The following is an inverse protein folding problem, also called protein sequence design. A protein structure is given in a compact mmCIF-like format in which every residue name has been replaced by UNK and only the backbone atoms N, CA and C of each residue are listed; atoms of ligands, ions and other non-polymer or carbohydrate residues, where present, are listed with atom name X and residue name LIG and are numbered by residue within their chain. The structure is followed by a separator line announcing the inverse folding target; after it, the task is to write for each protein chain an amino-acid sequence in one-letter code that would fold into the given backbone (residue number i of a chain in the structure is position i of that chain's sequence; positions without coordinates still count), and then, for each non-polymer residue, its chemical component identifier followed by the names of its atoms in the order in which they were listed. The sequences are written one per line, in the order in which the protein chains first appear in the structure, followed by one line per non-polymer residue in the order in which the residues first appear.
data_IF_466899277077
#
_entry.id   IF_466899277077
#
_cell.length_a   1.000
_cell.length_b   1.000
_cell.length_c   1.000
_cell.angle_alpha   90.00
_cell.angle_beta   90.00
_cell.angle_gamma   90.00
#
_symmetry.space_group_name_H-M   'P 1'
#
loop_
_entity.id
_entity.type
_entity.pdbx_description
1 polymer ?
#
# COMPACT_ATOMS: atom_id res chain seq x y z
N UNK A 1 -22.23 -15.46 -19.89
CA UNK A 1 -22.51 -15.29 -18.79
C UNK A 1 -21.33 -15.88 -17.57
N UNK A 2 -20.92 -16.42 -17.12
CA UNK A 2 -19.92 -16.81 -16.44
C UNK A 2 -18.90 -15.74 -16.23
N UNK A 3 -17.89 -15.44 -17.41
CA UNK A 3 -17.33 -14.03 -17.48
C UNK A 3 -17.83 -12.84 -17.46
N UNK A 4 -19.68 -12.54 -17.65
CA UNK A 4 -19.56 -10.97 -17.49
C UNK A 4 -20.21 -11.46 -15.97
N UNK A 5 -21.01 -12.39 -14.99
CA UNK A 5 -20.68 -12.36 -13.60
C UNK A 5 -19.48 -12.14 -12.90
N UNK A 6 -18.14 -12.82 -13.32
CA UNK A 6 -16.82 -12.94 -12.93
C UNK A 6 -16.54 -11.24 -12.74
N UNK A 7 -16.49 -10.75 -14.49
CA UNK A 7 -16.44 -9.26 -14.19
C UNK A 7 -17.23 -8.15 -13.37
N UNK A 8 -18.36 -8.46 -13.15
CA UNK A 8 -19.69 -7.81 -12.37
C UNK A 8 -19.32 -8.06 -10.55
N UNK A 9 -18.39 -9.38 -10.39
CA UNK A 9 -18.14 -9.58 -9.17
C UNK A 9 -16.68 -8.65 -8.62
N UNK A 10 -15.90 -8.89 -9.32
CA UNK A 10 -14.72 -8.01 -9.50
C UNK A 10 -14.61 -6.65 -9.11
N UNK A 11 -15.51 -5.74 -10.00
CA UNK A 11 -16.28 -4.66 -10.01
C UNK A 11 -16.51 -4.39 -8.82
N UNK A 12 -17.67 -5.15 -7.99
CA UNK A 12 -18.47 -4.96 -7.01
C UNK A 12 -17.20 -4.72 -5.64
N UNK A 13 -16.38 -5.82 -5.94
CA UNK A 13 -15.24 -5.68 -4.84
C UNK A 13 -14.55 -4.80 -4.84
N UNK A 14 -13.80 -4.51 -5.24
CA UNK A 14 -13.51 -3.13 -6.23
C UNK A 14 -14.27 -1.65 -5.81
N UNK A 15 -15.21 -1.74 -6.09
CA UNK A 15 -16.10 -0.58 -5.63
C UNK A 15 -16.36 -1.25 -3.84
N UNK A 16 -16.53 -1.92 -3.13
CA UNK A 16 -16.62 -1.92 -1.86
C UNK A 16 -15.33 -1.68 -0.83
N UNK A 17 -14.22 -1.51 -1.72
CA UNK A 17 -12.66 -1.86 -1.27
C UNK A 17 -12.39 -0.27 -1.54
N UNK A 18 -12.51 0.41 -2.15
CA UNK A 18 -12.74 2.11 -2.70
C UNK A 18 -14.22 2.85 -1.89
N UNK A 19 -15.04 2.27 -1.88
CA UNK A 19 -16.20 2.85 -1.62
C UNK A 19 -15.98 4.28 -0.10
N UNK A 20 -15.50 3.60 0.98
CA UNK A 20 -14.93 4.12 1.82
C UNK A 20 -14.35 5.54 1.33
N UNK A 21 -13.16 5.29 0.65
CA UNK A 21 -12.19 6.49 0.14
C UNK A 21 -13.05 7.17 -0.78
N UNK A 22 -13.75 6.83 -2.00
CA UNK A 22 -14.58 7.27 -2.83
C UNK A 22 -15.20 8.32 -1.94
N UNK A 23 -15.99 7.86 -0.91
CA UNK A 23 -17.42 8.66 -0.29
C UNK A 23 -16.55 9.38 0.67
N UNK A 24 -15.61 9.63 1.21
CA UNK A 24 -15.05 10.85 1.74
C UNK A 24 -14.00 11.54 0.79
N UNK A 25 -13.72 11.26 -0.19
CA UNK A 25 -13.46 12.06 -1.57
C UNK A 25 -14.82 13.08 -2.13
N UNK A 26 -15.82 12.11 -1.96
CA UNK A 26 -17.23 12.73 -2.42
C UNK A 26 -17.38 14.02 -1.27
N UNK A 27 -17.13 13.53 -0.25
CA UNK A 27 -17.70 14.19 0.61
C UNK A 27 -16.82 15.49 0.82
N UNK A 28 -15.33 15.57 1.23
CA UNK A 28 -14.66 16.60 0.66
C UNK A 28 -14.94 17.77 -0.63
N UNK A 29 -14.98 17.03 -1.54
CA UNK A 29 -15.26 18.01 -2.95
C UNK A 29 -16.98 18.71 -2.48
N UNK A 30 -18.10 17.84 -2.24
CA UNK A 30 -19.24 18.32 -1.89
C UNK A 30 -19.30 19.62 -0.69
N UNK A 31 -18.53 19.48 0.60
CA UNK A 31 -18.66 20.13 1.45
C UNK A 31 -17.70 21.62 1.46
N UNK A 32 -16.32 21.13 0.43
CA UNK A 32 -15.22 22.63 0.11
C UNK A 32 -16.29 23.17 -1.01
N UNK A 33 -17.22 22.98 -1.40
CA UNK A 33 -18.33 23.99 -2.04
C UNK A 33 -17.22 24.03 -3.80
N UNK A 34 -16.19 22.71 -4.27
CA UNK A 34 -15.52 22.63 -5.83
C UNK A 34 -17.11 22.67 -6.65
N UNK A 35 -16.89 22.88 -7.63
CA UNK A 35 -17.42 22.76 -8.83
C UNK A 35 -17.76 21.47 -9.35
N UNK A 36 -18.68 21.13 -9.70
CA UNK A 36 -19.19 19.75 -10.26
C UNK A 36 -20.37 20.19 -11.06
N UNK A 37 -20.99 19.22 -12.28
CA UNK A 37 -22.27 19.34 -13.04
C UNK A 37 -23.46 18.45 -12.03
N UNK A 38 -23.36 17.70 -11.54
CA UNK A 38 -24.25 17.08 -10.58
C UNK A 38 -23.45 15.72 -9.74
N UNK A 39 -24.53 14.96 -9.04
CA UNK A 39 -23.88 13.97 -8.50
C UNK A 39 -23.50 12.65 -9.33
N UNK A 40 -24.41 12.67 -10.04
CA UNK A 40 -23.80 11.43 -10.69
C UNK A 40 -22.62 11.34 -11.57
N UNK A 41 -22.28 12.71 -12.02
CA UNK A 41 -20.94 13.28 -12.59
C UNK A 41 -19.48 12.93 -11.52
N UNK A 42 -20.02 13.81 -10.94
CA UNK A 42 -18.99 13.40 -9.18
C UNK A 42 -18.70 11.87 -9.01
N UNK A 43 -19.47 10.86 -9.13
CA UNK A 43 -19.31 9.66 -8.79
C UNK A 43 -18.60 9.09 -10.13
N UNK A 44 -18.73 9.30 -10.90
CA UNK A 44 -17.79 8.53 -12.43
C UNK A 44 -16.80 9.48 -12.56
N UNK A 45 -16.49 10.48 -11.62
CA UNK A 45 -14.82 11.10 -11.67
C UNK A 45 -14.17 10.43 -10.86
N UNK A 46 -14.90 10.07 -9.57
CA UNK A 46 -14.07 9.12 -8.68
C UNK A 46 -13.58 7.87 -8.91
N UNK A 47 -15.20 7.19 -9.56
CA UNK A 47 -14.91 5.61 -10.05
C UNK A 47 -13.50 5.79 -11.10
N UNK A 48 -13.61 6.46 -12.54
CA UNK A 48 -12.76 6.66 -12.89
C UNK A 48 -11.26 7.11 -12.42
N UNK A 49 -10.93 8.04 -11.32
CA UNK A 49 -10.07 8.26 -10.45
C UNK A 49 -9.68 7.16 -9.84
N UNK A 50 -10.04 6.08 -9.22
CA UNK A 50 -9.75 4.93 -8.60
C UNK A 50 -9.12 4.21 -9.40
N UNK A 51 -10.04 3.92 -10.75
CA UNK A 51 -9.57 2.90 -11.56
C UNK A 51 -8.20 2.83 -12.11
N UNK A 52 -8.27 4.31 -12.58
CA UNK A 52 -6.93 4.82 -13.29
C UNK A 52 -5.67 4.91 -12.24
N UNK A 53 -5.88 5.31 -11.40
CA UNK A 53 -4.94 5.46 -9.84
C UNK A 53 -4.38 3.93 -9.69
N UNK A 54 -5.02 2.97 -9.61
CA UNK A 54 -4.80 1.79 -9.31
C UNK A 54 -3.26 1.38 -10.45
N UNK A 55 -4.40 1.47 -11.88
CA UNK A 55 -3.22 1.20 -12.82
C UNK A 55 -2.04 2.16 -12.83
N UNK A 56 -2.25 3.17 -12.27
CA UNK A 56 -0.68 3.94 -12.38
C UNK A 56 0.00 3.16 -11.35
N UNK A 57 -0.34 2.91 -10.28
CA UNK A 57 -0.17 2.49 -8.91
C UNK A 57 0.73 0.85 -9.12
N UNK A 58 0.03 0.41 -9.78
CA UNK A 58 0.40 -1.24 -10.75
C UNK A 58 1.83 -1.16 -11.45
N UNK A 59 1.73 -0.20 -12.36
CA UNK A 59 2.81 0.48 -12.96
C UNK A 59 3.78 1.00 -12.53
N UNK A 60 4.06 2.27 -11.74
CA UNK A 60 5.11 2.45 -10.37
C UNK A 60 5.48 1.43 -10.06
N UNK A 61 4.61 0.72 -9.41
CA UNK A 61 5.53 -0.95 -9.04
C UNK A 61 5.93 -1.61 -9.89
N UNK A 62 5.55 -2.02 -10.74
CA UNK A 62 6.17 -2.92 -12.06
C UNK A 62 7.47 -2.46 -12.43
N UNK A 63 7.83 -0.54 -12.63
CA UNK A 63 9.03 0.22 -13.22
C UNK A 63 10.00 -0.38 -11.89
N UNK A 64 9.58 -0.09 -10.56
CA UNK A 64 10.32 -0.33 -9.52
C UNK A 64 11.19 -1.27 -9.30
N UNK A 65 10.26 -2.76 -9.37
CA UNK A 65 10.82 -4.07 -9.49
C UNK A 65 11.53 -4.31 -10.01
N UNK A 66 11.62 -3.69 -11.39
CA UNK A 66 12.28 -3.92 -13.08
C UNK A 66 13.68 -3.64 -12.64
N UNK A 67 13.38 -2.58 -11.83
CA UNK A 67 14.79 -1.71 -11.83
C UNK A 67 15.60 -2.23 -10.17
N UNK A 68 14.77 -3.34 -9.35
CA UNK A 68 15.58 -3.63 -8.06
C UNK A 68 17.28 -4.24 -7.88
N UNK A 69 17.11 -4.77 -9.12
CA UNK A 69 18.02 -5.10 -9.19
C UNK A 69 19.50 -4.59 -9.56
N UNK A 70 19.72 -3.34 -10.17
CA UNK A 70 20.34 -2.54 -10.97
C UNK A 70 20.11 -1.49 -9.58
N UNK A 71 19.48 -0.98 -9.12
CA UNK A 71 19.25 0.30 -8.33
C UNK A 71 18.49 -0.50 -6.83
N UNK A 72 19.29 -1.10 -6.09
CA UNK A 72 18.97 -1.20 -5.31
C UNK A 72 18.29 -0.39 -4.36
N UNK A 73 19.09 0.90 -4.01
CA UNK A 73 19.23 2.29 -3.20
C UNK A 73 17.78 2.74 -3.65
N UNK A 74 17.61 2.77 -5.19
CA UNK A 74 16.23 3.35 -5.25
C UNK A 74 15.00 2.85 -4.58
N UNK A 75 15.41 1.30 -4.97
CA UNK A 75 13.82 0.42 -4.69
C UNK A 75 13.38 0.54 -3.19
N UNK A 76 14.83 0.36 -1.98
CA UNK A 76 14.67 0.45 -0.56
C UNK A 76 14.48 2.02 -0.48
N UNK A 77 14.62 2.60 -0.95
CA UNK A 77 14.18 4.22 -0.45
C UNK A 77 12.71 4.28 -0.55
N UNK A 78 11.47 4.32 0.63
CA UNK A 78 10.30 3.84 1.08
C UNK A 78 9.87 5.72 0.45
N UNK A 79 10.47 6.83 0.48
CA UNK A 79 10.61 8.21 0.26
C UNK A 79 10.25 8.31 -1.11
N UNK A 80 11.48 7.35 -1.91
CA UNK A 80 10.91 7.91 -3.40
C UNK A 80 10.23 7.12 -4.07
N UNK A 81 9.94 6.16 -3.52
CA UNK A 81 8.62 5.07 -3.79
C UNK A 81 6.79 6.06 -3.54
N UNK A 82 6.94 6.84 -2.45
CA UNK A 82 5.55 7.36 -1.73
C UNK A 82 5.94 8.74 -2.64
N UNK A 83 7.03 9.30 -3.02
CA UNK A 83 6.72 10.52 -3.88
C UNK A 83 6.13 10.08 -5.29
N UNK A 84 6.98 9.12 -5.72
CA UNK A 84 6.26 8.74 -7.12
C UNK A 84 4.72 8.60 -7.03
N UNK A 85 3.99 7.80 -6.34
CA UNK A 85 2.49 7.64 -5.79
C UNK A 85 1.82 8.61 -6.14
N UNK A 86 2.43 9.74 -4.84
CA UNK A 86 1.91 11.25 -5.14
C UNK A 86 1.65 11.78 -6.16
N UNK A 87 3.10 11.82 -6.82
CA UNK A 87 3.01 12.34 -7.86
C UNK A 87 2.15 11.94 -8.93
N UNK A 88 1.54 10.40 -8.90
CA UNK A 88 0.98 9.89 -10.23
C UNK A 88 -0.54 9.93 -9.81
N UNK A 89 -0.41 9.89 -8.60
CA UNK A 89 -2.33 10.69 -8.08
C UNK A 89 -2.26 11.91 -8.40
N UNK A 90 -1.63 12.41 -8.07
CA UNK A 90 -1.61 14.27 -8.67
C UNK A 90 -1.88 14.31 -10.12
N UNK A 91 -1.13 13.64 -10.44
CA UNK A 91 -1.62 13.71 -12.26
C UNK A 91 -2.50 13.09 -12.54
N UNK A 92 -3.05 12.06 -12.22
CA UNK A 92 -4.38 11.27 -12.45
C UNK A 92 -5.49 12.28 -12.06
N UNK A 93 -5.56 12.70 -11.05
CA UNK A 93 -6.87 14.02 -10.76
C UNK A 93 -6.63 14.93 -11.67
N UNK A 94 -5.36 15.78 -12.11
CA UNK A 94 -5.39 16.77 -12.99
C UNK A 94 -5.56 15.89 -14.37
N UNK A 95 -5.59 15.13 -14.43
CA UNK A 95 -5.53 14.75 -15.78
C UNK A 95 -7.31 14.51 -16.04
N UNK A 96 -7.65 13.95 -14.64
CA UNK A 96 -9.13 13.77 -14.87
C UNK A 96 -9.97 14.95 -14.92
N UNK A 97 -9.70 15.93 -13.96
CA UNK A 97 -10.83 17.36 -13.76
C UNK A 97 -10.39 18.08 -15.23
N UNK A 98 -9.18 17.93 -15.81
CA UNK A 98 -8.61 18.35 -17.53
C UNK A 98 -9.65 18.00 -18.25
N UNK A 99 -10.38 16.21 -18.40
CA UNK A 99 -11.03 15.97 -19.65
C UNK A 99 -12.25 15.62 -19.00
N UNK A 100 -12.37 16.00 -18.21
CA UNK A 100 -14.24 15.51 -17.57
C UNK A 100 -14.78 16.96 -17.41
N UNK A 101 -15.03 17.32 -18.53
CA UNK A 101 -16.49 18.57 -18.72
C UNK A 101 -16.92 18.70 -17.31
N UNK A 102 -17.08 19.62 -16.69
CA UNK A 102 -18.10 19.66 -15.23
C UNK A 102 -17.58 19.14 -13.75
N UNK A 103 -15.96 19.08 -13.71
CA UNK A 103 -15.70 18.85 -12.32
C UNK A 103 -14.70 19.67 -12.53
N UNK A 104 -14.64 20.99 -11.83
CA UNK A 104 -13.36 22.16 -11.62
C UNK A 104 -13.05 21.71 -9.84
N UNK A 105 -11.61 21.42 -9.41
CA UNK A 105 -11.06 21.27 -8.69
C UNK A 105 -9.75 21.66 -8.31
N UNK A 106 -9.94 22.68 -7.28
CA UNK A 106 -8.72 23.53 -6.96
C UNK A 106 -7.65 22.75 -6.68
N UNK A 107 -6.22 23.64 -6.83
CA UNK A 107 -5.02 22.46 -6.92
C UNK A 107 -4.79 22.35 -4.90
N UNK A 108 -5.67 22.98 -4.40
CA UNK A 108 -5.49 22.83 -2.99
C UNK A 108 -6.37 21.77 -3.01
N UNK A 109 -6.93 21.51 -3.21
CA UNK A 109 -8.04 20.11 -2.94
C UNK A 109 -7.88 19.11 -3.65
N UNK A 110 -7.21 18.68 -4.60
CA UNK A 110 -5.69 17.78 -5.52
C UNK A 110 -5.22 17.26 -4.40
N UNK A 111 -3.98 18.62 -3.69
CA UNK A 111 -3.10 18.26 -3.10
C UNK A 111 -3.42 17.52 -1.47
N UNK A 112 -4.82 18.00 -1.16
CA UNK A 112 -5.59 17.01 0.26
C UNK A 112 -5.82 16.48 -0.20
N UNK A 113 -6.52 15.79 -1.58
CA UNK A 113 -7.11 14.11 -1.74
C UNK A 113 -5.53 13.52 -2.11
N UNK A 114 -4.52 14.00 -2.20
CA UNK A 114 -3.11 13.09 -2.88
C UNK A 114 -2.46 12.61 -1.58
N UNK A 115 -2.43 13.40 -0.22
CA UNK A 115 -2.16 13.44 0.92
C UNK A 115 -2.98 12.64 1.64
N UNK A 116 -4.06 12.66 1.71
CA UNK A 116 -5.49 11.54 2.34
C UNK A 116 -5.13 10.54 1.90
N UNK A 117 -4.96 10.09 0.12
CA UNK A 117 -4.74 8.91 -0.44
C UNK A 117 -3.05 8.83 0.02
N UNK A 118 -2.21 8.86 0.04
CA UNK A 118 -1.27 8.22 0.55
C UNK A 118 -1.07 7.73 2.11
N UNK A 119 -1.89 8.93 3.05
CA UNK A 119 -1.74 8.43 3.97
C UNK A 119 -2.62 7.20 4.33
N UNK A 120 -3.42 7.39 3.55
CA UNK A 120 -4.26 5.99 3.41
C UNK A 120 -3.77 4.22 2.80
N UNK A 121 -2.69 4.50 2.18
CA UNK A 121 -1.66 3.87 1.74
C UNK A 121 -1.02 3.23 2.54
N UNK A 122 -0.50 4.38 3.21
CA UNK A 122 0.96 3.95 4.67
C UNK A 122 0.01 2.65 5.40
N UNK A 123 -1.30 3.59 5.87
CA UNK A 123 -1.78 2.57 6.72
C UNK A 123 -2.39 1.28 6.44
N UNK A 124 -2.64 1.06 4.97
CA UNK A 124 -2.82 0.04 4.73
C UNK A 124 -1.58 -1.44 4.78
N UNK A 125 -0.51 -0.74 4.23
CA UNK A 125 0.37 -0.97 3.93
C UNK A 125 1.15 -1.62 5.60
N UNK A 126 1.12 -1.00 6.94
CA UNK A 126 1.66 -1.38 7.79
C UNK A 126 0.32 -2.54 8.19
N UNK A 127 -0.99 -2.25 7.90
CA UNK A 127 -1.49 -3.75 8.60
C UNK A 127 -1.24 -5.31 7.85
N UNK A 128 -0.87 -4.87 6.27
CA UNK A 128 -0.21 -5.93 5.72
C UNK A 128 1.12 -6.21 6.67
N UNK A 129 1.68 -5.52 6.71
CA UNK A 129 2.78 -6.00 7.73
C UNK A 129 2.60 -6.53 9.40
N UNK A 130 1.66 -6.30 9.48
CA UNK A 130 1.43 -7.16 10.85
C UNK A 130 0.52 -8.25 10.56
N UNK A 131 -0.12 -8.65 9.50
CA UNK A 131 -0.74 -9.69 9.51
C UNK A 131 0.29 -10.61 8.15
N UNK A 132 1.77 -10.36 7.90
CA UNK A 132 2.20 -11.07 7.94
C UNK A 132 3.72 -11.52 8.63
N UNK A 133 3.19 -10.56 10.13
CA UNK A 133 3.55 -10.82 11.34
C UNK A 133 3.16 -12.00 12.53
N UNK A 134 1.56 -12.31 11.71
CA UNK A 134 0.93 -13.17 12.14
C UNK A 134 0.99 -14.81 11.81
N UNK A 135 2.07 -14.86 10.57
CA UNK A 135 2.76 -16.31 10.83
C UNK A 135 3.87 -16.32 11.53
N UNK A 136 3.92 -16.80 12.62
CA UNK A 136 4.70 -16.66 13.67
C UNK A 136 5.63 -17.89 13.17
N UNK A 137 6.74 -17.78 13.35
CA UNK A 137 7.76 -19.08 13.39
C UNK A 137 7.09 -20.16 13.85
N UNK A 138 7.29 -21.44 13.72
CA UNK A 138 7.23 -22.91 14.63
C UNK A 138 7.61 -22.22 16.14
N UNK A 139 6.80 -22.37 17.13
CA UNK A 139 7.22 -22.81 18.85
C UNK A 139 8.31 -22.58 19.06
N UNK A 140 8.32 -23.73 18.55
CA UNK A 140 9.97 -24.40 18.66
C UNK A 140 11.04 -23.84 18.12
N UNK A 141 10.93 -22.97 16.82
CA UNK A 141 12.15 -21.80 16.59
C UNK A 141 11.92 -20.77 17.65
N UNK A 142 10.77 -20.41 18.00
CA UNK A 142 10.76 -18.70 19.25
C UNK A 142 10.99 -19.11 19.80
N UNK A 143 11.13 -20.50 20.89
CA UNK A 143 11.79 -21.06 22.18
C UNK A 143 13.38 -20.97 21.69
N UNK A 144 13.72 -21.56 20.79
CA UNK A 144 14.94 -21.48 20.82
C UNK A 144 15.85 -20.33 20.26
N UNK A 145 15.21 -19.02 19.71
CA UNK A 145 15.54 -18.20 19.72
C UNK A 145 15.24 -17.47 21.43
N UNK A 146 14.16 -17.83 21.97
CA UNK A 146 14.44 -17.02 23.44
C UNK A 146 15.63 -17.17 24.07
N UNK A 147 16.17 -18.74 23.76
CA UNK A 147 16.99 -18.63 24.75
C UNK A 147 18.22 -18.63 24.40
N UNK A 148 18.56 -18.47 22.89
CA UNK A 148 20.12 -18.20 22.72
C UNK A 148 20.04 -16.95 22.85
N UNK A 149 19.23 -16.02 22.46
CA UNK A 149 19.61 -14.64 22.63
C UNK A 149 19.49 -14.27 24.44
N UNK A 150 19.17 -15.43 25.75
CA UNK A 150 20.17 -14.86 27.05
C UNK A 150 21.41 -15.75 26.75
N UNK A 151 21.47 -16.07 25.89
CA UNK A 151 23.12 -16.84 25.75
C UNK A 151 24.47 -15.53 25.21
N UNK A 152 23.90 -15.47 24.01
CA UNK A 152 24.67 -14.77 22.56
C UNK A 152 23.94 -13.20 22.31
N UNK A 153 25.29 -13.03 20.82
CA UNK A 153 24.25 -12.22 20.39
C UNK A 153 23.40 -12.30 19.56
N UNK A 154 22.28 -11.05 19.44
CA UNK A 154 21.14 -11.11 18.29
C UNK A 154 21.92 -11.90 16.77
N UNK A 155 23.34 -11.49 16.44
CA UNK A 155 23.76 -11.82 15.28
C UNK A 155 24.39 -12.95 15.10
N UNK A 156 24.46 -13.56 16.18
CA UNK A 156 25.03 -15.37 16.01
C UNK A 156 23.89 -16.01 16.79
N UNK A 157 22.98 -15.58 17.03
CA UNK A 157 21.86 -16.09 17.27
C UNK A 157 20.99 -16.70 16.07
N UNK A 158 20.80 -15.47 15.28
CA UNK A 158 20.81 -15.46 13.76
C UNK A 158 21.17 -16.66 12.83
N UNK A 159 22.60 -17.06 13.43
CA UNK A 159 23.23 -17.79 12.51
C UNK A 159 22.69 -18.84 12.54
N UNK A 160 22.67 -19.18 14.03
CA UNK A 160 23.06 -20.57 14.84
C UNK A 160 21.56 -20.86 14.66
N UNK A 161 19.94 -20.00 14.40
CA UNK A 161 19.17 -20.62 13.96
C UNK A 161 19.22 -20.98 12.33
N UNK A 162 19.73 -20.27 11.76
CA UNK A 162 19.71 -20.31 9.97
C UNK A 162 20.28 -21.98 10.07
N UNK A 163 21.48 -21.94 10.26
CA UNK A 163 21.89 -23.60 10.95
C UNK A 163 21.27 -24.56 11.16
N UNK A 164 20.21 -24.23 12.17
CA UNK A 164 19.21 -25.34 12.43
C UNK A 164 18.44 -25.61 11.68
N UNK A 165 17.66 -24.47 11.45
CA UNK A 165 16.60 -24.26 10.22
C UNK A 165 16.42 -24.02 8.63
N UNK A 166 17.61 -24.57 7.84
CA UNK A 166 17.85 -24.23 6.49
C UNK A 166 16.55 -23.84 5.86
N UNK A 167 15.37 -24.75 6.37
CA UNK A 167 14.11 -24.50 5.45
C UNK A 167 13.62 -23.61 5.29
N UNK A 168 13.70 -22.59 6.88
CA UNK A 168 13.03 -21.08 7.12
C UNK A 168 13.77 -20.17 6.38
N UNK A 169 13.58 -19.34 5.70
CA UNK A 169 13.97 -17.73 5.00
C UNK A 169 14.61 -17.31 6.47
N UNK A 170 15.95 -16.82 5.79
CA UNK A 170 16.90 -15.97 6.66
C UNK A 170 16.10 -14.42 7.18
N UNK A 171 15.45 -13.90 6.46
CA UNK A 171 14.28 -12.71 6.27
C UNK A 171 13.38 -13.07 7.52
N UNK A 172 12.87 -13.86 7.45
CA UNK A 172 12.15 -14.50 8.78
C UNK A 172 12.70 -14.91 10.00
N UNK A 173 14.08 -15.28 10.27
CA UNK A 173 14.79 -15.67 11.58
C UNK A 173 15.07 -14.12 12.05
N UNK A 174 15.71 -13.73 10.82
CA UNK A 174 15.99 -11.92 11.61
C UNK A 174 15.27 -11.00 12.09
N UNK A 175 13.68 -11.21 11.36
CA UNK A 175 12.89 -10.54 11.84
C UNK A 175 12.20 -10.96 13.25
N UNK A 176 12.12 -12.26 13.43
CA UNK A 176 11.86 -12.80 14.78
C UNK A 176 12.62 -12.55 15.95
N UNK A 177 13.64 -12.98 15.58
CA UNK A 177 15.08 -12.25 16.74
C UNK A 177 14.88 -10.82 16.90
N UNK A 178 14.71 -9.98 16.09
CA UNK A 178 14.77 -8.53 16.44
C UNK A 178 13.55 -8.08 16.81
N UNK A 179 12.09 -8.94 16.69
CA UNK A 179 11.11 -8.57 17.50
C UNK A 179 11.37 -9.00 18.87
N UNK A 180 11.78 -10.76 19.50
CA UNK A 180 11.65 -10.92 20.69
C UNK A 180 12.77 -10.45 21.37
N UNK A 181 13.81 -9.87 20.47
CA UNK A 181 14.87 -8.86 21.11
C UNK A 181 14.02 -7.27 22.51
N UNK A 182 13.90 -6.91 21.42
CA UNK A 182 12.72 -5.89 21.29
C UNK A 182 11.90 -5.37 22.75
N UNK A 183 11.44 -7.25 22.59
CA UNK A 183 10.53 -7.21 24.02
C UNK A 183 10.89 -7.61 25.25
N UNK A 184 12.56 -7.67 25.23
CA UNK A 184 13.15 -7.72 26.56
C UNK A 184 13.92 -6.46 27.12
#
# INVERSE_FOLDING_TARGET
MKNLLAIISVFMILLAIFAPAGIMYAFLIHFTGQDYASIPYLLLFLILFCMIDIGVGTWIDSLLNAVKDRYKAFYTNTFLRTLLEWGGTLIVLSMLDFFMDGIEISLLMKVVITIIHGVTGLFLENIEMDEEEGRGLPPEVEADIQRLLQEESWTDCVKRIQAKYPEIPKSEIIRAVRSIHRQK
#
